data_IF_493757385925
#
_entry.id   IF_493757385925
#
_cell.length_a   1.000
_cell.length_b   1.000
_cell.length_c   1.000
_cell.angle_alpha   90.00
_cell.angle_beta   90.00
_cell.angle_gamma   90.00
#
_symmetry.space_group_name_H-M   'P 1'
#
loop_
_entity.id
_entity.type
_entity.pdbx_description
1 polymer ?
#
# COMPACT_ATOMS: atom_id res chain seq x y z
N UNK A 1 1.91 31.69 29.34
CA UNK A 1 1.47 30.72 30.52
C UNK A 1 1.79 30.80 31.75
N UNK A 2 3.17 31.27 32.03
CA UNK A 2 4.25 31.17 33.15
C UNK A 2 3.53 32.69 34.13
N UNK A 3 3.20 33.52 33.21
CA UNK A 3 3.11 35.01 33.62
C UNK A 3 1.78 35.37 34.42
N UNK A 4 0.52 34.54 33.87
CA UNK A 4 -0.09 34.46 34.35
C UNK A 4 -0.34 33.63 36.06
N UNK A 5 0.21 32.45 36.35
CA UNK A 5 0.60 31.86 37.53
C UNK A 5 1.41 32.82 38.31
N UNK A 6 2.31 33.72 37.85
CA UNK A 6 3.02 35.02 38.56
C UNK A 6 2.06 35.98 38.88
N UNK A 7 1.03 36.24 38.55
CA UNK A 7 0.50 37.09 38.78
C UNK A 7 -0.43 36.90 39.61
N UNK A 8 -0.96 35.68 39.64
CA UNK A 8 -2.03 34.87 40.72
C UNK A 8 -1.10 34.73 41.89
N UNK A 9 0.05 34.02 42.16
CA UNK A 9 1.06 34.27 43.06
C UNK A 9 0.78 35.72 43.85
N UNK A 10 1.47 36.70 42.41
CA UNK A 10 1.80 38.02 43.50
C UNK A 10 0.39 38.51 43.90
N UNK A 11 -0.67 37.77 43.63
CA UNK A 11 -1.98 38.44 44.10
C UNK A 11 -2.58 38.07 45.52
N UNK A 12 -2.07 36.87 45.42
CA UNK A 12 -1.88 36.21 46.70
C UNK A 12 -0.94 36.28 47.56
N UNK A 13 -0.12 36.83 47.44
CA UNK A 13 1.03 36.83 48.18
C UNK A 13 0.61 38.43 49.06
N UNK A 14 0.57 39.35 48.14
CA UNK A 14 0.00 40.43 48.82
C UNK A 14 -1.17 40.74 49.54
N UNK A 15 -2.34 39.60 49.21
CA UNK A 15 -3.38 39.65 49.99
C UNK A 15 -2.76 39.12 51.54
N UNK A 16 -2.09 38.13 51.62
CA UNK A 16 -1.41 37.42 52.46
C UNK A 16 -0.76 38.32 53.43
N UNK A 17 0.13 39.26 52.88
CA UNK A 17 0.82 40.08 53.39
C UNK A 17 0.39 40.70 54.04
N UNK A 18 -1.30 41.27 53.38
CA UNK A 18 -2.21 42.30 53.92
C UNK A 18 -2.46 41.91 55.27
N UNK A 19 -3.48 40.54 55.26
CA UNK A 19 -4.02 39.93 56.05
C UNK A 19 -3.19 40.07 57.30
N UNK A 20 -1.88 38.97 57.16
CA UNK A 20 -1.31 38.93 58.13
C UNK A 20 -0.67 40.00 59.49
N UNK A 21 -0.77 41.22 58.35
CA UNK A 21 0.20 42.46 58.93
C UNK A 21 1.84 42.00 58.68
N UNK A 22 2.37 41.40 57.66
CA UNK A 22 3.62 41.00 57.92
C UNK A 22 4.31 42.80 57.73
N UNK A 23 5.96 42.75 58.24
CA UNK A 23 6.24 43.70 57.80
C UNK A 23 6.72 43.56 55.98
N UNK A 24 6.55 44.80 55.63
CA UNK A 24 7.53 44.12 54.26
C UNK A 24 8.81 44.94 54.42
N UNK A 25 9.91 43.90 54.89
CA UNK A 25 11.10 44.19 54.53
C UNK A 25 11.61 43.42 53.63
N UNK A 26 13.21 43.74 53.22
CA UNK A 26 13.80 42.93 52.15
C UNK A 26 14.22 41.72 52.48
N UNK A 27 13.85 41.09 53.57
CA UNK A 27 14.18 39.54 54.30
C UNK A 27 12.82 38.92 54.08
N UNK A 28 11.36 39.33 54.28
CA UNK A 28 10.05 38.92 53.96
C UNK A 28 9.80 38.93 52.48
N UNK A 29 9.94 40.08 51.90
CA UNK A 29 9.96 40.54 50.34
C UNK A 29 11.14 39.45 49.90
N UNK A 30 11.63 39.07 49.97
CA UNK A 30 13.11 37.82 49.31
C UNK A 30 12.53 36.48 49.32
N UNK A 31 11.90 36.17 50.50
CA UNK A 31 11.12 34.83 51.27
C UNK A 31 9.90 34.58 50.49
N UNK A 32 9.24 35.57 49.96
CA UNK A 32 8.05 35.44 49.46
C UNK A 32 8.28 35.33 47.91
N UNK A 33 9.20 35.83 47.60
CA UNK A 33 9.41 35.80 45.64
C UNK A 33 10.62 34.25 45.36
N UNK A 34 11.00 33.74 46.68
CA UNK A 34 11.97 32.47 46.70
C UNK A 34 10.92 31.16 46.30
N UNK A 35 9.79 31.70 47.64
CA UNK A 35 9.00 30.53 48.10
C UNK A 35 8.19 30.58 47.05
N UNK A 36 7.65 31.71 46.10
CA UNK A 36 6.54 31.91 44.83
C UNK A 36 7.25 30.93 43.71
N UNK A 37 8.00 31.46 43.49
CA UNK A 37 9.17 30.62 42.38
C UNK A 37 9.58 29.25 42.83
N UNK A 38 9.70 28.80 43.97
CA UNK A 38 9.55 27.09 44.18
C UNK A 38 8.06 26.40 44.07
N UNK A 39 7.52 27.14 44.54
CA UNK A 39 5.84 26.39 44.56
C UNK A 39 5.40 26.38 43.01
N UNK A 40 5.92 27.88 42.24
CA UNK A 40 5.39 27.77 40.34
C UNK A 40 6.11 26.63 40.10
N UNK A 41 7.90 26.42 40.08
CA UNK A 41 8.53 25.30 39.54
C UNK A 41 8.07 24.15 40.01
N UNK A 42 7.34 23.80 41.11
CA UNK A 42 7.37 22.47 41.28
C UNK A 42 5.64 22.33 40.77
N UNK A 43 4.58 23.15 40.42
CA UNK A 43 3.33 22.98 40.16
C UNK A 43 3.51 23.02 38.43
N UNK A 44 4.13 23.79 38.16
CA UNK A 44 4.68 23.53 36.90
C UNK A 44 5.40 22.13 36.43
N UNK A 45 6.20 22.00 37.21
CA UNK A 45 7.03 20.24 36.94
C UNK A 45 5.72 19.51 36.82
N UNK A 46 4.74 19.56 38.04
CA UNK A 46 3.93 18.18 38.24
C UNK A 46 3.05 18.35 37.30
N UNK A 47 2.29 19.65 36.60
CA UNK A 47 1.64 19.60 35.79
C UNK A 47 1.86 18.95 34.64
N UNK A 48 3.41 19.48 33.88
CA UNK A 48 3.88 18.91 32.53
C UNK A 48 4.15 17.15 32.60
N UNK A 49 4.84 17.18 33.99
CA UNK A 49 4.65 15.68 33.63
C UNK A 49 3.63 14.61 34.00
N UNK A 50 2.58 15.13 34.66
CA UNK A 50 1.38 14.56 34.74
C UNK A 50 0.40 14.46 33.76
N UNK A 51 0.32 15.87 33.35
CA UNK A 51 -0.37 16.22 32.18
C UNK A 51 0.13 16.69 31.00
N UNK A 52 0.55 15.62 30.35
CA UNK A 52 1.14 16.23 29.34
C UNK A 52 1.21 17.27 27.70
N UNK A 53 1.41 18.28 27.46
CA UNK A 53 1.02 19.31 26.95
C UNK A 53 2.01 19.07 25.75
N UNK A 54 1.42 19.07 23.96
CA UNK A 54 2.32 19.87 22.99
C UNK A 54 1.43 20.47 22.17
N UNK A 55 2.29 21.17 21.72
CA UNK A 55 2.35 22.59 20.65
C UNK A 55 2.18 22.01 19.12
N UNK A 56 3.06 20.49 18.93
CA UNK A 56 3.09 19.75 17.79
C UNK A 56 2.00 18.93 17.44
N UNK A 57 0.85 19.27 17.49
CA UNK A 57 -0.41 18.68 16.87
C UNK A 57 -0.63 18.81 15.56
N UNK A 58 -0.91 18.06 14.26
CA UNK A 58 -1.50 18.09 12.87
C UNK A 58 -2.34 17.03 12.64
N UNK A 59 -3.11 16.93 11.96
CA UNK A 59 -3.92 16.64 11.19
C UNK A 59 -3.11 15.52 10.21
N UNK A 60 -2.52 14.22 9.54
CA UNK A 60 -2.44 13.71 8.99
C UNK A 60 -2.91 12.98 8.24
N UNK A 61 -2.72 12.80 6.79
CA UNK A 61 -3.65 12.31 5.67
C UNK A 61 -2.95 11.62 4.95
N UNK A 62 -2.80 10.25 4.48
CA UNK A 62 -2.33 9.64 3.24
C UNK A 62 -2.43 10.31 1.61
N UNK A 63 -1.26 10.27 0.94
CA UNK A 63 -1.96 10.36 -0.19
C UNK A 63 -1.19 9.38 -1.10
N UNK A 64 -2.31 9.15 -1.91
CA UNK A 64 -1.97 8.36 -3.27
C UNK A 64 -1.37 8.70 -4.37
N UNK A 65 -0.03 8.02 -4.68
CA UNK A 65 1.14 8.46 -5.62
C UNK A 65 0.72 7.84 -6.67
N UNK A 66 -0.22 8.52 -7.91
CA UNK A 66 -0.93 7.58 -9.23
C UNK A 66 -0.04 8.10 -10.52
N UNK A 67 0.75 6.39 -10.41
CA UNK A 67 1.99 6.82 -11.60
C UNK A 67 0.88 5.86 -12.82
N UNK A 68 1.76 5.81 -14.09
CA UNK A 68 1.19 5.13 -15.41
C UNK A 68 1.66 3.53 -15.09
N UNK A 69 1.34 2.96 -15.66
CA UNK A 69 1.51 1.48 -15.56
C UNK A 69 1.94 1.09 -16.90
N UNK A 70 2.04 1.64 -17.99
CA UNK A 70 2.10 1.58 -19.18
C UNK A 70 2.91 3.23 -19.82
N UNK A 71 3.66 2.88 -20.60
CA UNK A 71 4.54 3.87 -21.23
C UNK A 71 3.50 4.63 -22.98
N UNK A 72 3.48 6.20 -22.48
CA UNK A 72 3.27 6.67 -23.97
C UNK A 72 2.66 8.09 -23.92
N UNK A 73 2.02 8.61 -25.04
CA UNK A 73 1.41 10.18 -25.32
C UNK A 73 0.61 10.11 -24.22
N UNK A 74 0.43 11.38 -23.37
CA UNK A 74 -0.82 11.29 -22.72
C UNK A 74 -1.80 12.13 -23.75
N UNK A 75 -3.03 11.94 -24.19
CA UNK A 75 -3.65 12.29 -25.26
C UNK A 75 -5.52 12.96 -24.47
N UNK A 76 -5.91 12.74 -23.64
CA UNK A 76 -6.84 13.32 -22.48
C UNK A 76 -6.23 13.32 -20.70
N UNK A 77 -6.26 14.18 -20.22
CA UNK A 77 -6.49 14.84 -18.72
C UNK A 77 -7.90 15.27 -18.33
N UNK A 78 -9.02 14.96 -18.18
CA UNK A 78 -10.38 15.04 -17.70
C UNK A 78 -10.21 15.37 -16.13
N UNK A 79 -9.46 14.81 -15.41
CA UNK A 79 -9.01 15.43 -14.12
C UNK A 79 -8.63 16.57 -13.95
N UNK A 80 -9.38 16.90 -12.82
CA UNK A 80 -9.02 18.64 -12.34
C UNK A 80 -8.64 18.91 -10.86
N UNK A 81 -7.47 19.39 -10.53
CA UNK A 81 -7.08 19.73 -9.26
C UNK A 81 -8.11 20.51 -8.34
N UNK A 82 -8.37 19.82 -7.28
CA UNK A 82 -9.45 20.22 -6.12
C UNK A 82 -10.94 19.62 -6.34
N UNK A 83 -10.81 18.56 -7.60
CA UNK A 83 -11.90 18.23 -7.59
C UNK A 83 -12.13 16.58 -7.30
N UNK A 84 -14.10 16.77 -6.00
CA UNK A 84 -13.95 15.30 -5.96
C UNK A 84 -14.19 14.05 -7.17
N UNK A 85 -13.62 12.89 -7.11
CA UNK A 85 -13.71 11.95 -8.16
C UNK A 85 -14.07 10.89 -7.18
N UNK A 86 -14.73 10.02 -7.96
CA UNK A 86 -15.06 9.07 -7.38
C UNK A 86 -14.33 7.62 -7.90
N UNK A 87 -14.58 6.63 -7.15
CA UNK A 87 -13.45 5.47 -8.02
C UNK A 87 -13.68 5.10 -9.09
N UNK A 88 -12.71 4.84 -9.74
CA UNK A 88 -13.30 4.09 -11.41
C UNK A 88 -13.26 6.06 -12.56
N UNK A 89 -13.27 6.78 -12.02
CA UNK A 89 -13.66 7.92 -12.73
C UNK A 89 -11.82 8.15 -13.03
N UNK A 90 -11.77 8.55 -14.37
CA UNK A 90 -10.60 8.49 -15.40
C UNK A 90 -10.29 9.91 -14.93
N UNK A 91 -8.54 9.57 -14.78
CA UNK A 91 -7.85 10.36 -14.14
C UNK A 91 -6.53 11.13 -15.51
N UNK A 92 -6.63 10.22 -16.19
CA UNK A 92 -6.19 10.64 -17.60
C UNK A 92 -5.77 9.56 -18.77
N UNK A 93 -5.83 9.83 -20.31
CA UNK A 93 -6.09 8.59 -20.74
C UNK A 93 -4.58 8.75 -22.05
N UNK A 94 -3.61 7.71 -22.10
CA UNK A 94 -2.53 7.30 -22.76
C UNK A 94 -3.22 6.80 -23.85
N UNK A 95 -2.69 7.26 -25.31
CA UNK A 95 -2.57 7.00 -26.35
C UNK A 95 -2.69 5.48 -26.63
N UNK A 96 -4.37 4.60 -27.12
CA UNK A 96 -4.20 3.74 -26.94
C UNK A 96 -3.97 2.25 -27.90
N UNK A 97 -3.50 3.02 -29.10
CA UNK A 97 -3.18 2.43 -30.57
C UNK A 97 -2.45 1.24 -30.43
N UNK A 98 -1.25 1.54 -29.82
CA UNK A 98 -0.13 0.27 -29.73
C UNK A 98 -0.34 -0.85 -28.74
N UNK A 99 -1.20 -0.11 -28.22
CA UNK A 99 -1.88 -1.79 -27.25
C UNK A 99 -2.91 -2.36 -27.99
N UNK A 100 -4.15 -1.36 -28.29
CA UNK A 100 -4.71 -2.37 -29.10
C UNK A 100 -4.44 -3.22 -30.18
N UNK A 101 -3.33 -2.44 -30.83
CA UNK A 101 -2.79 -3.29 -31.93
C UNK A 101 -2.06 -4.50 -31.08
N UNK A 102 -1.45 -4.51 -29.92
CA UNK A 102 -0.94 -5.73 -29.67
C UNK A 102 -2.10 -7.03 -29.31
N UNK A 103 -2.97 -6.47 -28.76
CA UNK A 103 -4.19 -7.35 -28.65
C UNK A 103 -4.96 -7.77 -29.77
N UNK A 104 -4.57 -7.15 -31.00
CA UNK A 104 -5.13 -7.77 -32.45
C UNK A 104 -4.39 -8.96 -32.87
N UNK A 105 -2.81 -8.23 -32.57
CA UNK A 105 -2.19 -9.47 -32.81
C UNK A 105 -2.32 -10.98 -32.33
N UNK A 106 -2.57 -10.95 -30.93
CA UNK A 106 -2.68 -11.71 -30.02
C UNK A 106 -3.98 -12.29 -29.73
N UNK A 107 -4.72 -11.51 -30.52
CA UNK A 107 -6.56 -12.52 -30.72
C UNK A 107 -5.91 -13.36 -32.10
N UNK A 108 -5.54 -12.84 -33.69
CA UNK A 108 -4.73 -13.45 -34.29
C UNK A 108 -4.18 -14.52 -34.16
N UNK A 109 -2.76 -13.96 -33.40
CA UNK A 109 -2.36 -15.70 -33.30
C UNK A 109 -2.90 -17.17 -32.31
N UNK A 110 -3.61 -16.34 -31.10
CA UNK A 110 -4.94 -17.60 -30.37
C UNK A 110 -5.69 -18.11 -31.58
N UNK A 111 -6.05 -17.47 -32.73
CA UNK A 111 -7.22 -18.49 -33.58
C UNK A 111 -6.25 -19.25 -34.53
N UNK A 112 -4.64 -19.23 -34.60
CA UNK A 112 -4.16 -20.34 -35.08
C UNK A 112 -3.40 -20.83 -34.29
N UNK A 113 -3.51 -20.59 -33.53
CA UNK A 113 -3.02 -22.06 -32.33
C UNK A 113 -4.08 -22.96 -31.96
N UNK A 114 -5.81 -22.52 -32.17
CA UNK A 114 -6.67 -23.31 -32.05
C UNK A 114 -6.31 -24.02 -33.24
N UNK A 115 -6.12 -23.78 -34.88
CA UNK A 115 -6.58 -24.31 -35.76
C UNK A 115 -4.92 -25.09 -35.69
N UNK A 116 -4.03 -25.08 -35.64
CA UNK A 116 -3.07 -26.37 -35.06
C UNK A 116 -3.42 -27.25 -34.35
N UNK A 117 -4.18 -27.10 -32.91
CA UNK A 117 -4.43 -27.96 -32.26
C UNK A 117 -5.71 -28.71 -32.99
N UNK A 118 -6.23 -28.36 -33.91
CA UNK A 118 -7.41 -29.24 -34.47
C UNK A 118 -6.20 -30.21 -35.91
N UNK A 119 -5.34 -29.12 -36.32
CA UNK A 119 -4.22 -30.13 -37.59
C UNK A 119 -3.60 -30.84 -37.17
N UNK A 120 -3.06 -31.21 -35.61
CA UNK A 120 -2.91 -31.98 -34.62
C UNK A 120 -3.44 -32.93 -34.41
N UNK A 121 -4.92 -33.10 -33.40
CA UNK A 121 -5.84 -33.92 -33.86
C UNK A 121 -6.26 -34.70 -34.85
N UNK A 122 -6.13 -34.06 -36.02
CA UNK A 122 -6.54 -35.18 -37.43
C UNK A 122 -4.98 -35.95 -37.83
N UNK A 123 -4.03 -35.37 -37.59
CA UNK A 123 -2.84 -36.04 -37.83
C UNK A 123 -2.87 -37.52 -36.49
N UNK A 124 -3.18 -36.77 -35.46
CA UNK A 124 -3.00 -37.82 -34.35
C UNK A 124 -3.99 -39.24 -35.01
N UNK A 125 -5.38 -38.87 -35.17
CA UNK A 125 -6.60 -39.81 -36.02
C UNK A 125 -5.49 -40.95 -37.48
N UNK A 126 -5.21 -39.60 -38.17
CA UNK A 126 -4.57 -40.30 -39.20
C UNK A 126 -3.62 -41.25 -38.71
N UNK A 127 -2.32 -40.88 -38.20
CA UNK A 127 -1.39 -41.58 -37.25
C UNK A 127 -1.90 -43.12 -36.94
N UNK A 128 -3.38 -42.75 -36.18
CA UNK A 128 -3.77 -44.12 -35.69
C UNK A 128 -4.38 -45.04 -36.47
N UNK A 129 -5.04 -44.19 -37.78
CA UNK A 129 -5.79 -45.50 -38.63
C UNK A 129 -4.74 -45.89 -39.43
N UNK A 130 -3.73 -45.37 -39.87
CA UNK A 130 -2.51 -46.32 -40.43
C UNK A 130 -2.22 -47.36 -39.55
N UNK A 131 -1.74 -47.16 -38.52
CA UNK A 131 -1.18 -47.72 -37.47
C UNK A 131 -2.27 -49.30 -37.80
N UNK A 132 -3.44 -49.21 -37.02
CA UNK A 132 -4.35 -50.22 -37.41
C UNK A 132 -4.61 -51.13 -38.69
N UNK A 133 -4.29 -49.89 -39.90
CA UNK A 133 -4.20 -50.82 -41.27
C UNK A 133 -2.75 -51.56 -41.09
N UNK A 134 -1.64 -51.04 -40.91
CA UNK A 134 -0.47 -52.13 -40.81
C UNK A 134 -0.31 -53.01 -39.91
N UNK A 135 -1.06 -52.94 -38.82
CA UNK A 135 -1.53 -53.97 -37.85
C UNK A 135 -2.09 -55.12 -38.39
N UNK A 136 -3.53 -54.61 -39.39
CA UNK A 136 -3.85 -55.76 -39.75
C UNK A 136 -3.30 -56.63 -41.30
N UNK A 137 -2.47 -55.68 -41.87
CA UNK A 137 -1.60 -56.39 -42.59
C UNK A 137 -0.35 -56.81 -42.13
N UNK A 138 0.23 -57.42 -41.10
CA UNK A 138 0.74 -57.88 -39.94
C UNK A 138 0.30 -58.99 -39.54
N UNK A 139 -1.28 -59.09 -39.10
CA UNK A 139 -2.10 -60.35 -38.97
C UNK A 139 -2.07 -61.29 -39.81
N UNK A 140 -2.69 -60.72 -41.16
CA UNK A 140 -2.55 -61.21 -42.57
C UNK A 140 -1.16 -62.13 -42.82
N UNK A 141 0.04 -61.78 -43.05
CA UNK A 141 1.22 -61.97 -43.02
C UNK A 141 1.58 -63.26 -42.11
N UNK A 142 1.07 -62.51 -40.64
CA UNK A 142 1.07 -63.96 -39.59
C UNK A 142 0.51 -65.19 -39.89
N UNK A 143 -0.84 -65.08 -40.42
CA UNK A 143 -1.68 -66.34 -40.47
C UNK A 143 -1.26 -67.22 -41.99
N UNK A 144 -0.79 -66.19 -42.52
CA UNK A 144 0.37 -66.83 -44.14
C UNK A 144 1.60 -67.77 -43.32
N UNK A 145 2.31 -67.37 -42.64
CA UNK A 145 3.55 -67.48 -42.31
C UNK A 145 3.24 -68.79 -40.73
N UNK A 146 1.94 -68.80 -40.15
CA UNK A 146 1.67 -70.05 -39.43
C UNK A 146 1.65 -70.70 -40.53
N UNK A 147 0.71 -70.60 -41.16
CA UNK A 147 -0.16 -71.88 -42.29
C UNK A 147 1.30 -72.35 -43.34
N UNK A 148 2.23 -71.89 -43.48
CA UNK A 148 3.21 -72.05 -44.26
C UNK A 148 4.12 -73.24 -43.54
N UNK A 149 4.43 -72.64 -42.29
CA UNK A 149 5.36 -73.50 -41.75
C UNK A 149 4.34 -74.83 -41.20
N UNK A 150 3.12 -75.03 -40.88
CA UNK A 150 2.68 -76.49 -41.00
C UNK A 150 2.95 -77.20 -42.23
N UNK A 151 2.96 -76.31 -43.34
CA UNK A 151 2.72 -77.05 -44.48
C UNK A 151 4.53 -77.99 -44.67
N UNK A 152 5.62 -76.74 -44.48
CA UNK A 152 6.26 -77.75 -44.70
C UNK A 152 6.63 -78.39 -43.30
N UNK A 153 6.55 -78.67 -42.44
CA UNK A 153 6.68 -79.70 -41.36
C UNK A 153 5.87 -81.18 -42.02
N UNK A 154 4.21 -81.02 -42.50
CA UNK A 154 3.81 -82.09 -43.55
C UNK A 154 4.52 -82.09 -45.11
N UNK A 155 5.73 -81.45 -45.37
CA UNK A 155 6.81 -81.68 -46.66
C UNK A 155 5.58 -80.92 -47.80
N UNK A 156 4.91 -80.61 -47.66
CA UNK A 156 4.19 -79.50 -49.17
C UNK A 156 4.13 -78.32 -49.54
N UNK A 157 5.85 -77.70 -48.74
CA UNK A 157 6.30 -76.64 -49.53
C UNK A 157 7.62 -76.68 -49.36
N UNK A 158 8.49 -75.75 -50.40
CA UNK A 158 10.30 -75.44 -49.94
C UNK A 158 10.40 -75.28 -49.10
N UNK A 159 11.71 -74.93 -48.54
CA UNK A 159 12.06 -74.27 -48.08
C UNK A 159 12.04 -72.53 -48.04
N UNK A 160 12.59 -72.39 -49.34
CA UNK A 160 12.61 -71.07 -50.43
C UNK A 160 11.08 -70.17 -50.20
N UNK A 161 9.77 -71.33 -49.82
CA UNK A 161 8.60 -70.54 -49.74
C UNK A 161 8.37 -70.07 -48.51
N UNK A 162 8.67 -70.93 -48.10
CA UNK A 162 9.09 -70.51 -45.95
C UNK A 162 9.45 -69.64 -46.05
N UNK A 163 11.07 -69.30 -45.84
CA UNK A 163 11.50 -68.21 -46.46
C UNK A 163 10.96 -66.96 -46.36
N UNK A 164 10.26 -67.14 -47.55
CA UNK A 164 9.48 -65.97 -48.71
C UNK A 164 8.31 -65.25 -47.31
N UNK A 165 7.56 -66.56 -46.84
CA UNK A 165 6.42 -65.76 -45.66
C UNK A 165 7.04 -66.02 -44.50
N UNK A 166 8.27 -65.85 -44.00
CA UNK A 166 8.88 -65.64 -42.58
C UNK A 166 9.26 -64.13 -42.84
N UNK A 167 10.20 -63.89 -44.34
CA UNK A 167 10.42 -62.50 -44.44
C UNK A 167 9.12 -61.36 -44.97
N UNK A 168 8.20 -62.12 -45.27
CA UNK A 168 6.81 -61.13 -45.36
C UNK A 168 6.56 -60.82 -44.09
N UNK A 169 6.20 -61.62 -43.35
CA UNK A 169 5.69 -61.71 -41.70
C UNK A 169 6.73 -60.64 -40.91
N UNK A 170 8.30 -61.31 -41.04
CA UNK A 170 8.99 -60.16 -40.31
C UNK A 170 9.15 -58.82 -40.45
N UNK A 171 8.81 -58.29 -41.98
CA UNK A 171 8.65 -56.64 -42.89
C UNK A 171 7.35 -56.36 -42.40
N UNK A 172 5.90 -56.90 -42.48
CA UNK A 172 4.75 -56.59 -41.76
C UNK A 172 4.93 -56.31 -40.07
N UNK A 173 5.48 -56.83 -39.39
CA UNK A 173 5.89 -56.87 -38.15
C UNK A 173 6.33 -55.44 -37.89
N UNK A 174 7.88 -55.23 -38.47
CA UNK A 174 8.68 -54.15 -37.96
C UNK A 174 7.80 -52.74 -38.48
N UNK A 175 6.99 -52.57 -39.87
CA UNK A 175 6.23 -51.58 -40.51
C UNK A 175 4.61 -51.52 -39.56
N UNK A 176 4.60 -52.19 -39.15
CA UNK A 176 3.41 -51.98 -37.61
C UNK A 176 3.51 -51.59 -36.31
N UNK A 177 4.71 -51.99 -35.90
CA UNK A 177 5.40 -51.46 -35.03
C UNK A 177 6.29 -50.25 -35.18
N UNK A 178 6.67 -49.76 -36.09
CA UNK A 178 6.92 -48.44 -36.64
C UNK A 178 5.70 -47.16 -36.73
N UNK A 179 4.25 -48.17 -37.40
CA UNK A 179 2.96 -46.80 -37.11
C UNK A 179 2.87 -46.59 -36.12
N UNK A 180 2.53 -48.12 -35.56
CA UNK A 180 2.11 -47.91 -33.85
C UNK A 180 2.56 -46.82 -33.14
N UNK A 181 4.40 -46.46 -33.35
CA UNK A 181 5.41 -45.64 -32.54
C UNK A 181 4.90 -44.15 -33.10
N UNK A 182 4.33 -43.87 -34.34
CA UNK A 182 4.33 -42.83 -34.92
C UNK A 182 2.62 -42.45 -34.70
N UNK A 183 1.85 -43.17 -34.47
CA UNK A 183 0.41 -42.77 -33.45
C UNK A 183 0.87 -42.82 -32.62
N UNK A 184 1.42 -43.34 -31.23
CA UNK A 184 1.56 -42.62 -30.07
C UNK A 184 2.64 -41.38 -29.42
N UNK A 185 3.33 -41.33 -30.80
CA UNK A 185 3.80 -39.77 -30.73
C UNK A 185 2.86 -38.75 -31.17
N UNK A 186 2.00 -38.84 -32.20
CA UNK A 186 1.07 -37.96 -32.70
C UNK A 186 -0.09 -38.06 -31.83
N UNK A 187 -0.36 -38.47 -30.73
CA UNK A 187 -1.05 -39.05 -29.76
C UNK A 187 -0.70 -38.22 -28.75
N UNK A 188 0.04 -38.02 -28.26
CA UNK A 188 1.29 -37.25 -27.43
C UNK A 188 1.59 -35.71 -28.23
N UNK A 189 1.53 -35.41 -29.22
CA UNK A 189 1.92 -34.29 -29.68
C UNK A 189 0.40 -33.02 -29.17
N UNK A 190 -0.69 -34.34 -30.10
CA UNK A 190 -2.06 -33.65 -29.91
C UNK A 190 -2.82 -33.77 -27.99
N UNK A 191 -2.36 -34.40 -27.00
CA UNK A 191 -2.72 -34.55 -25.86
C UNK A 191 -1.61 -33.74 -25.03
N UNK A 192 -0.60 -32.74 -25.24
CA UNK A 192 0.18 -31.95 -24.91
C UNK A 192 -1.01 -30.93 -24.39
N UNK A 193 -1.54 -30.54 -22.66
CA UNK A 193 -2.26 -30.00 -22.43
C UNK A 193 -1.95 -29.41 -20.64
N UNK A 194 -2.23 -28.14 -20.72
CA UNK A 194 -2.25 -27.69 -19.04
C UNK A 194 -3.58 -27.09 -18.79
N UNK A 195 -4.28 -27.95 -17.71
CA UNK A 195 -5.80 -28.11 -17.03
C UNK A 195 -6.82 -28.33 -18.31
N UNK A 196 -6.45 -29.03 -18.91
CA UNK A 196 -7.26 -29.36 -20.43
C UNK A 196 -7.26 -28.56 -21.32
N UNK A 197 -6.22 -27.49 -21.37
CA UNK A 197 -6.02 -26.46 -22.76
C UNK A 197 -4.85 -27.00 -23.49
N UNK A 198 -4.76 -27.52 -24.77
CA UNK A 198 -3.47 -27.10 -25.15
C UNK A 198 -2.19 -26.30 -25.00
N UNK A 199 -1.20 -26.83 -24.33
CA UNK A 199 -0.06 -25.69 -23.81
C UNK A 199 0.00 -24.71 -24.70
N UNK A 200 0.29 -25.01 -25.91
CA UNK A 200 0.73 -23.71 -26.89
C UNK A 200 -0.79 -22.54 -26.81
N UNK A 201 -2.00 -23.33 -26.90
CA UNK A 201 -3.43 -22.22 -26.51
C UNK A 201 -3.40 -21.59 -25.28
N UNK A 202 -3.03 -22.30 -24.23
CA UNK A 202 -2.82 -21.60 -22.85
C UNK A 202 -1.66 -20.80 -22.71
N UNK A 203 -0.73 -21.09 -23.64
CA UNK A 203 0.53 -19.79 -23.92
C UNK A 203 0.13 -18.73 -23.88
N UNK A 204 -0.68 -18.47 -24.95
CA UNK A 204 -1.21 -17.82 -25.96
C UNK A 204 -2.03 -17.10 -25.58
N UNK A 205 -2.95 -17.49 -24.85
CA UNK A 205 -3.79 -16.93 -24.18
C UNK A 205 -3.36 -15.99 -23.00
N UNK A 206 -2.32 -16.83 -22.11
CA UNK A 206 -2.12 -15.34 -21.32
C UNK A 206 -1.05 -14.16 -21.90
N UNK A 207 -0.78 -14.45 -22.78
CA UNK A 207 -0.27 -13.57 -23.86
C UNK A 207 -0.73 -12.33 -23.89
N UNK A 208 -2.35 -12.60 -24.38
CA UNK A 208 -3.69 -12.43 -24.74
C UNK A 208 -3.64 -11.34 -23.85
N UNK A 209 -4.22 -12.00 -22.79
CA UNK A 209 -4.62 -11.49 -21.09
C UNK A 209 -3.88 -10.23 -20.56
N UNK A 210 -2.48 -10.52 -21.00
CA UNK A 210 -1.24 -9.52 -20.92
C UNK A 210 -1.87 -8.51 -21.50
N UNK A 211 -1.75 -8.04 -22.66
CA UNK A 211 -2.61 -7.47 -24.00
C UNK A 211 -3.56 -6.98 -23.77
N UNK A 212 -4.69 -7.46 -22.98
CA UNK A 212 -5.99 -6.80 -22.64
C UNK A 212 -5.34 -5.79 -21.32
N UNK A 213 -4.63 -6.45 -20.80
CA UNK A 213 -4.13 -5.77 -19.39
C UNK A 213 -3.65 -4.45 -19.85
N UNK A 214 -2.51 -4.68 -20.89
CA UNK A 214 -1.49 -3.54 -20.91
C UNK A 214 -2.71 -2.45 -21.87
N UNK A 215 -3.86 -2.77 -22.02
CA UNK A 215 -4.39 -1.62 -22.88
C UNK A 215 -5.47 -0.95 -21.60
N UNK A 216 -6.20 -1.78 -21.00
CA UNK A 216 -6.48 -1.23 -19.98
C UNK A 216 -5.63 -0.41 -18.95
N UNK A 217 -4.83 -0.18 -19.05
CA UNK A 217 -4.05 0.30 -18.17
C UNK A 217 -3.72 1.99 -18.77
N UNK A 218 -4.04 1.72 -20.04
CA UNK A 218 -3.83 2.70 -21.29
C UNK A 218 -4.87 3.84 -20.35
N UNK A 219 -5.73 4.00 -19.62
CA UNK A 219 -7.14 4.10 -19.01
C UNK A 219 -6.62 4.29 -17.76
N UNK A 220 -5.88 5.58 -17.02
CA UNK A 220 -5.66 5.60 -15.73
C UNK A 220 -7.01 5.97 -14.65
N UNK A 221 -7.18 5.55 -13.97
CA UNK A 221 -8.62 5.32 -12.84
C UNK A 221 -8.63 5.86 -11.30
N UNK A 222 -9.21 6.74 -10.91
CA UNK A 222 -9.01 6.63 -9.20
C UNK A 222 -9.30 5.31 -8.75
N UNK A 223 -8.39 5.28 -7.88
CA UNK A 223 -8.23 4.03 -7.19
C UNK A 223 -9.70 3.70 -6.28
N UNK A 224 -10.00 4.98 -5.37
CA UNK A 224 -11.66 5.04 -4.46
C UNK A 224 -11.74 6.20 -4.84
N UNK A 225 -12.92 6.72 -3.89
CA UNK A 225 -13.13 8.58 -3.69
C UNK A 225 -12.18 9.19 -3.19
N UNK A 226 -12.00 10.06 -3.82
CA UNK A 226 -11.34 11.42 -2.92
C UNK A 226 -11.10 12.43 -4.15
N UNK A 227 -9.90 13.23 -4.19
CA UNK A 227 -9.48 14.92 -4.64
C UNK A 227 -8.23 14.44 -5.39
N UNK A 228 -7.91 15.06 -6.05
CA UNK A 228 -6.66 15.11 -7.00
C UNK A 228 -6.31 16.84 -6.41
N UNK A 229 -4.83 16.49 -5.75
CA UNK A 229 -4.19 17.66 -5.01
C UNK A 229 -3.43 18.15 -6.08
N UNK A 230 -2.58 17.56 -6.36
CA UNK A 230 -1.96 18.17 -7.45
C UNK A 230 -1.71 17.33 -8.43
N UNK A 231 -1.47 17.73 -9.77
CA UNK A 231 -1.64 17.88 -11.54
C UNK A 231 -0.64 17.48 -12.50
N UNK A 232 0.60 17.22 -12.57
CA UNK A 232 1.73 17.40 -13.12
C UNK A 232 1.69 16.89 -14.85
N UNK A 233 0.25 16.81 -15.23
CA UNK A 233 0.16 16.16 -16.58
C UNK A 233 -0.49 17.66 -17.31
N UNK A 234 -0.25 17.01 -18.54
CA UNK A 234 -1.11 17.90 -19.70
C UNK A 234 -1.26 17.17 -21.08
N UNK A 235 -2.52 17.09 -22.17
CA UNK A 235 -2.10 16.28 -23.29
C UNK A 235 -0.93 16.78 -24.02
N UNK A 236 -0.26 15.30 -24.68
CA UNK A 236 1.02 15.68 -25.33
C UNK A 236 2.49 15.45 -24.72
N UNK A 237 2.43 15.33 -23.36
CA UNK A 237 3.46 14.64 -22.51
C UNK A 237 3.33 13.15 -22.50
N UNK A 238 4.58 13.03 -21.91
CA UNK A 238 5.22 11.46 -22.58
C UNK A 238 4.96 10.84 -21.11
N UNK A 239 4.82 10.11 -20.93
CA UNK A 239 4.54 9.16 -19.11
C UNK A 239 5.18 7.90 -19.21
N UNK A 240 5.87 7.55 -18.74
CA UNK A 240 6.70 6.41 -18.14
C UNK A 240 6.26 5.47 -17.07
N UNK A 241 6.32 4.38 -16.97
CA UNK A 241 6.30 3.32 -15.21
C UNK A 241 7.48 3.71 -14.50
N UNK A 242 7.06 4.72 -13.53
CA UNK A 242 8.35 5.49 -12.76
C UNK A 242 7.99 5.12 -11.55
N UNK A 243 8.30 4.65 -10.67
CA UNK A 243 7.41 4.77 -8.95
C UNK A 243 7.82 6.00 -8.20
N UNK A 244 8.88 6.49 -8.58
CA UNK A 244 9.93 7.70 -7.94
C UNK A 244 9.43 8.98 -8.65
N UNK A 245 8.11 9.03 -9.77
CA UNK A 245 7.95 9.82 -10.19
C UNK A 245 6.23 10.07 -10.50
N UNK A 246 5.38 10.40 -9.24
CA UNK A 246 4.44 10.23 -9.06
C UNK A 246 3.91 11.11 -10.68
N UNK A 247 2.88 10.93 -11.23
CA UNK A 247 2.26 12.44 -12.16
C UNK A 247 0.93 13.08 -11.40
N UNK A 248 0.52 11.98 -10.54
CA UNK A 248 -0.73 12.79 -9.63
C UNK A 248 -0.37 12.80 -8.23
N UNK A 249 -0.76 13.17 -7.39
CA UNK A 249 -0.95 12.99 -6.17
C UNK A 249 -2.76 13.13 -5.86
N UNK A 250 -3.02 12.18 -5.42
CA UNK A 250 -4.46 11.92 -4.89
C UNK A 250 -4.86 11.60 -3.28
N UNK A 251 -5.45 12.25 -3.11
CA UNK A 251 -5.88 12.14 -1.79
C UNK A 251 -7.05 11.39 -1.57
N UNK A 252 -7.13 9.85 -1.17
CA UNK A 252 -8.22 9.12 -0.93
C UNK A 252 -9.56 10.25 0.31
N UNK A 253 -10.70 9.64 -0.11
CA UNK A 253 -11.68 10.57 0.67
C UNK A 253 -11.66 9.47 2.34
N UNK A 254 -10.59 9.24 3.13
CA UNK A 254 -10.08 8.76 4.47
C UNK A 254 -10.41 9.80 5.52
N UNK A 255 -11.06 9.65 6.61
CA UNK A 255 -10.29 10.51 7.87
C UNK A 255 -9.58 10.91 7.93
N UNK A 256 -9.10 11.99 8.35
CA UNK A 256 -7.76 12.06 8.85
C UNK A 256 -7.20 11.74 10.44
N UNK A 257 -6.20 11.44 10.21
CA UNK A 257 -5.56 10.61 12.17
C UNK A 257 -4.93 12.05 12.86
N UNK A 258 -5.59 12.85 13.80
CA UNK A 258 -5.07 13.94 14.51
C UNK A 258 -3.71 13.26 15.19
N UNK A 259 -2.35 13.72 15.30
CA UNK A 259 -1.37 12.97 16.12
C UNK A 259 -0.58 14.67 16.37
N UNK A 260 -0.51 14.19 17.89
CA UNK A 260 0.24 14.93 18.08
C UNK A 260 1.68 14.83 19.25
N UNK A 261 3.26 15.19 18.99
CA UNK A 261 4.12 14.99 19.52
C UNK A 261 4.55 15.51 20.85
N UNK A 262 4.90 14.62 21.48
CA UNK A 262 4.91 14.96 23.06
C UNK A 262 6.06 14.25 23.73
N UNK A 263 6.89 15.24 24.58
CA UNK A 263 7.87 14.73 25.27
C UNK A 263 8.11 13.67 25.98
N UNK A 264 9.40 12.55 25.70
CA UNK A 264 9.55 11.79 26.03
C UNK A 264 9.65 11.01 27.77
N UNK A 265 9.86 12.84 28.38
CA UNK A 265 9.73 12.00 29.78
C UNK A 265 8.21 12.26 30.42
N UNK A 266 7.72 12.58 29.64
CA UNK A 266 5.92 11.90 30.28
C UNK A 266 5.21 11.09 29.82
N UNK A 267 5.93 10.14 28.58
CA UNK A 267 5.63 9.02 27.77
C UNK A 267 4.86 8.18 28.92
N UNK A 268 5.58 7.43 30.09
CA UNK A 268 5.33 6.75 31.22
C UNK A 268 3.83 6.80 31.47
N UNK A 269 3.11 8.30 31.52
CA UNK A 269 2.51 8.79 31.99
C UNK A 269 0.89 9.03 31.01
N UNK A 270 1.14 8.60 29.61
CA UNK A 270 0.72 8.52 28.45
C UNK A 270 -0.30 7.11 28.24
N UNK A 271 -1.61 6.91 28.39
CA UNK A 271 -1.92 5.45 28.27
C UNK A 271 -3.26 5.68 27.52
N UNK A 272 -3.27 4.66 26.89
CA UNK A 272 -4.32 4.64 26.20
C UNK A 272 -5.80 4.68 26.66
N UNK A 273 -6.62 5.32 25.75
CA UNK A 273 -7.76 5.37 26.84
C UNK A 273 -8.11 6.99 27.29
N UNK A 274 -6.94 7.20 27.75
CA UNK A 274 -6.91 8.87 28.40
C UNK A 274 -7.48 9.97 27.83
N UNK A 275 -8.00 10.72 28.55
CA UNK A 275 -9.12 11.53 28.43
C UNK A 275 -7.92 12.30 27.52
N UNK A 276 -8.37 13.76 26.62
CA UNK A 276 -7.46 14.54 25.99
C UNK A 276 -8.17 15.50 25.67
N UNK A 277 -8.07 16.74 26.14
CA UNK A 277 -8.48 18.20 24.85
C UNK A 277 -7.76 18.74 23.78
N UNK A 278 -7.70 19.00 22.30
CA UNK A 278 -7.34 19.60 21.52
C UNK A 278 -8.05 21.34 21.15
N UNK A 279 -6.91 21.84 20.88
CA UNK A 279 -7.30 23.09 20.44
C UNK A 279 -6.44 23.51 19.47
N UNK A 280 -7.77 23.85 18.51
CA UNK A 280 -7.22 24.24 16.83
C UNK A 280 -7.02 26.24 16.52
N UNK A 281 -6.05 26.59 16.29
CA UNK A 281 -5.47 27.99 15.69
C UNK A 281 -7.45 28.18 14.79
N UNK A 282 -7.49 27.44 13.97
CA UNK A 282 -8.77 27.84 13.02
C UNK A 282 -10.05 27.89 13.58
N UNK A 283 -10.44 27.47 14.93
CA UNK A 283 -11.29 27.38 15.29
C UNK A 283 -10.89 28.41 16.97
N UNK A 284 -10.84 29.45 17.00
CA UNK A 284 -10.34 30.08 18.14
C UNK A 284 -11.32 30.01 19.08
N UNK A 285 -11.08 30.13 20.37
CA UNK A 285 -11.92 30.02 22.14
C UNK A 285 -13.19 28.54 21.59
N UNK A 286 -12.72 27.03 20.62
CA UNK A 286 -13.28 26.16 21.21
C UNK A 286 -12.15 25.12 21.61
N UNK A 287 -12.68 24.24 22.59
CA UNK A 287 -12.05 23.06 23.22
C UNK A 287 -12.52 21.63 22.54
N UNK A 288 -11.62 20.87 21.87
CA UNK A 288 -12.48 19.33 21.11
C UNK A 288 -12.12 18.08 22.52
N UNK A 289 -13.05 17.91 22.67
CA UNK A 289 -12.89 16.81 23.38
C UNK A 289 -12.50 15.69 22.53
N UNK A 290 -11.19 14.90 23.08
CA UNK A 290 -10.39 13.16 22.47
C UNK A 290 -9.97 12.97 23.30
N UNK A 291 -9.73 11.27 22.94
CA UNK A 291 -9.01 10.26 23.81
C UNK A 291 -7.90 9.37 22.77
N UNK A 292 -7.13 9.25 23.91
CA UNK A 292 -5.78 8.69 23.42
C UNK A 292 -6.01 7.42 22.67
N UNK A 293 -6.06 7.31 21.26
CA UNK A 293 -6.27 5.99 20.67
C UNK A 293 -5.00 5.26 20.28
N UNK A 294 -4.13 5.89 20.58
CA UNK A 294 -2.26 5.06 20.46
C UNK A 294 -1.47 5.74 21.28
N UNK A 295 -0.28 5.43 21.93
CA UNK A 295 0.61 5.84 22.64
C UNK A 295 1.60 6.06 22.22
N UNK A 296 1.89 5.29 20.97
CA UNK A 296 3.00 5.46 20.35
C UNK A 296 4.27 4.76 20.87
N UNK A 297 4.27 3.36 20.10
CA UNK A 297 4.98 2.14 20.55
C UNK A 297 6.60 2.34 20.47
N UNK A 298 6.94 3.60 19.78
CA UNK A 298 8.56 3.97 18.93
C UNK A 298 8.42 5.34 18.91
N UNK A 299 9.63 6.20 18.97
CA UNK A 299 10.37 7.36 18.53
C UNK A 299 10.83 7.58 17.02
N UNK A 300 10.18 8.27 16.30
CA UNK A 300 10.29 8.40 14.80
C UNK A 300 12.02 8.49 14.52
N UNK A 301 12.77 9.17 15.21
CA UNK A 301 14.02 9.28 15.18
C UNK A 301 15.10 8.21 15.38
N UNK A 302 14.36 7.43 16.34
CA UNK A 302 15.31 6.19 16.16
C UNK A 302 15.07 4.96 15.14
N UNK A 303 14.56 5.61 14.07
CA UNK A 303 14.65 4.93 12.69
C UNK A 303 15.76 4.63 12.13
N UNK A 304 16.57 3.48 11.74
CA UNK A 304 17.79 3.38 10.96
C UNK A 304 17.39 3.09 9.91
N UNK A 305 17.75 3.57 9.17
CA UNK A 305 17.31 3.36 7.60
C UNK A 305 18.61 2.96 7.09
N UNK A 306 18.38 1.65 5.82
CA UNK A 306 19.39 0.75 5.41
C UNK A 306 19.79 1.56 4.92
N UNK A 307 21.10 2.13 4.41
CA UNK A 307 21.76 3.15 3.80
C UNK A 307 23.29 2.96 3.48
N UNK A 308 23.63 1.66 3.72
CA UNK A 308 25.11 1.19 3.59
C UNK A 308 26.18 2.40 4.27
N UNK A 309 26.17 3.29 4.94
CA UNK A 309 26.89 4.18 5.63
C UNK A 309 26.74 3.69 7.23
N UNK A 310 28.19 4.08 7.95
CA UNK A 310 27.63 3.71 9.35
C UNK A 310 27.15 4.75 10.00
N UNK A 311 25.95 4.99 10.88
CA UNK A 311 25.77 5.76 11.76
C UNK A 311 26.42 6.82 12.40
N UNK A 312 26.24 7.97 12.14
CA UNK A 312 27.17 9.08 12.94
C UNK A 312 26.69 9.18 14.15
N UNK A 313 27.09 9.49 15.78
CA UNK A 313 26.61 8.94 16.64
C UNK A 313 25.92 10.92 16.65
N UNK A 314 26.62 11.52 15.94
CA UNK A 314 26.43 13.16 16.00
C UNK A 314 25.02 13.77 15.43
N UNK A 315 24.17 12.55 14.24
CA UNK A 315 23.17 12.64 13.70
C UNK A 315 22.23 12.71 14.81
N UNK A 316 22.60 11.78 15.87
CA UNK A 316 21.22 11.07 16.41
C UNK A 316 20.99 12.48 17.43
N UNK A 317 20.93 13.49 16.92
CA UNK A 317 20.43 14.56 17.54
C UNK A 317 18.84 14.75 16.95
N UNK A 318 17.72 14.59 18.35
CA UNK A 318 16.21 15.08 18.24
C UNK A 318 16.08 15.06 19.62
N UNK A 319 14.40 15.69 19.98
CA UNK A 319 14.26 16.04 21.33
C UNK A 319 13.02 14.73 22.13
N UNK A 320 13.84 14.00 21.42
CA UNK A 320 12.87 12.27 21.36
C UNK A 320 11.37 12.79 21.47
N UNK A 321 10.40 13.11 20.71
CA UNK A 321 9.04 13.27 21.09
C UNK A 321 8.16 11.86 20.09
N UNK A 322 7.23 11.42 21.24
CA UNK A 322 6.84 10.31 21.03
C UNK A 322 5.37 10.72 20.56
N UNK A 323 4.84 9.84 19.71
CA UNK A 323 3.60 10.35 18.46
C UNK A 323 2.43 9.47 19.05
N UNK A 324 1.85 10.69 19.69
CA UNK A 324 0.43 9.60 20.40
C UNK A 324 -0.83 10.39 19.42
N UNK A 325 -1.52 9.75 18.98
CA UNK A 325 -2.93 9.48 17.97
C UNK A 325 -4.08 9.87 18.75
N UNK A 326 -4.16 10.53 18.78
CA UNK A 326 -6.04 11.24 19.02
C UNK A 326 -7.11 10.84 18.43
N UNK A 327 -8.18 10.31 18.97
CA UNK A 327 -9.91 10.71 18.24
C UNK A 327 -10.53 11.11 19.31
N UNK A 328 -11.05 12.02 18.18
CA UNK A 328 -11.77 13.57 18.94
C UNK A 328 -13.59 12.34 19.56
N UNK A 329 -14.01 12.93 20.40
CA UNK A 329 -15.72 12.85 20.99
C UNK A 329 -16.48 13.40 20.09
N UNK A 330 -16.08 14.65 20.42
CA UNK A 330 -17.01 16.30 19.24
C UNK A 330 -17.16 15.98 18.11
N UNK A 331 -18.23 16.34 16.98
CA UNK A 331 -18.60 16.36 15.51
C UNK A 331 -17.80 17.19 15.34
N UNK A 332 -16.44 16.93 14.57
CA UNK A 332 -15.61 18.03 13.63
C UNK A 332 -16.36 18.51 12.45
N UNK A 333 -17.34 17.97 11.62
CA UNK A 333 -17.55 18.70 10.26
C UNK A 333 -18.38 19.59 10.41
N UNK A 334 -18.91 20.20 11.58
CA UNK A 334 -19.55 21.65 11.66
C UNK A 334 -17.96 22.60 11.22
N UNK A 335 -16.74 22.38 11.37
CA UNK A 335 -15.75 23.28 11.33
C UNK A 335 -14.92 22.88 10.82
N UNK A 336 -14.88 24.12 9.70
CA UNK A 336 -13.62 24.14 8.41
C UNK A 336 -12.36 23.73 8.77
N UNK A 337 -12.03 22.40 9.40
CA UNK A 337 -10.94 21.72 10.06
C UNK A 337 -10.30 21.34 8.83
N UNK A 338 -9.47 21.58 7.92
CA UNK A 338 -8.74 21.27 6.88
C UNK A 338 -7.44 20.11 7.01
N UNK A 339 -7.48 18.67 6.34
CA UNK A 339 -6.31 17.83 6.52
C UNK A 339 -4.90 18.87 6.52
N UNK A 340 -3.81 18.40 7.51
CA UNK A 340 -2.73 19.47 7.27
C UNK A 340 -3.19 20.32 8.12
N UNK A 341 -4.28 20.68 8.80
CA UNK A 341 -4.45 21.41 10.18
C UNK A 341 -3.63 21.50 11.03
N UNK A 342 -2.94 22.40 11.58
CA UNK A 342 -2.29 22.31 12.72
C UNK A 342 -2.85 22.61 14.17
N UNK A 343 -2.67 21.85 15.33
CA UNK A 343 -3.38 21.97 16.89
C UNK A 343 -2.47 21.73 17.67
N UNK A 344 -2.89 22.36 19.13
CA UNK A 344 -2.32 21.86 20.43
C UNK A 344 -3.33 20.65 21.28
N UNK A 345 -2.68 19.81 21.70
CA UNK A 345 -3.07 19.13 22.74
C UNK A 345 -3.07 18.81 24.32
N UNK A 346 -3.77 18.58 24.99
CA UNK A 346 -3.48 18.26 26.43
C UNK A 346 -3.29 17.00 26.70
N UNK A 347 -3.25 15.71 27.52
CA UNK A 347 -3.57 14.93 28.04
C UNK A 347 -3.86 14.66 29.43
N UNK A 348 -4.84 14.46 29.75
CA UNK A 348 -5.10 14.36 31.14
C UNK A 348 -5.09 12.44 32.11
N UNK A 349 -4.11 12.88 32.42
CA UNK A 349 -4.14 11.42 33.44
C UNK A 349 -4.37 11.59 34.60
N UNK A 350 -4.84 10.30 35.29
CA UNK A 350 -5.46 9.69 37.17
C UNK A 350 -4.72 10.63 37.58
N UNK A 351 -3.82 10.67 37.25
CA UNK A 351 -2.63 11.14 38.37
C UNK A 351 -2.45 12.81 39.04
N UNK A 352 -2.87 13.13 40.16
CA UNK A 352 -2.57 14.40 40.33
C UNK A 352 -3.74 15.46 39.71
N UNK A 353 -5.05 15.19 39.75
CA UNK A 353 -6.44 15.46 39.41
C UNK A 353 -6.56 16.81 39.55
N UNK A 354 -6.09 17.78 40.45
CA UNK A 354 -6.45 19.04 40.95
C UNK A 354 -5.54 19.58 39.72
N UNK A 355 -4.17 18.62 39.39
CA UNK A 355 -3.19 19.75 38.59
C UNK A 355 -3.81 19.95 37.02
N UNK A 356 -4.64 18.56 36.78
CA UNK A 356 -5.08 18.82 35.44
C UNK A 356 -6.24 20.07 35.14
N UNK A 357 -7.20 20.41 36.46
CA UNK A 357 -8.07 21.55 35.86
C UNK A 357 -7.03 22.75 35.85
N UNK A 358 -5.60 23.02 36.63
CA UNK A 358 -5.21 23.83 36.12
C UNK A 358 -4.75 23.91 34.32
N UNK A 359 -4.34 22.70 33.88
CA UNK A 359 -3.91 22.10 32.57
C UNK A 359 -5.76 22.73 31.51
N UNK A 360 -6.44 22.55 32.17
CA UNK A 360 -7.69 22.51 31.34
C UNK A 360 -8.05 24.18 31.35
N UNK A 361 -7.55 25.22 32.18
CA UNK A 361 -7.82 26.62 32.70
C UNK A 361 -6.62 27.09 31.47
N UNK A 362 -5.82 26.64 31.11
CA UNK A 362 -4.35 26.99 30.87
C UNK A 362 -4.73 26.77 28.90
N UNK A 363 -5.83 25.80 28.88
CA UNK A 363 -5.60 24.93 27.46
C UNK A 363 -7.04 26.32 26.93
N UNK A 364 -8.03 26.75 27.73
CA UNK A 364 -9.05 27.24 27.42
C UNK A 364 -8.21 28.29 26.85
N UNK A 365 -7.39 29.04 28.00
CA UNK A 365 -6.67 30.61 27.51
C UNK A 365 -5.85 30.43 26.43
N UNK A 366 -5.27 29.66 26.36
CA UNK A 366 -5.07 29.91 25.16
C UNK A 366 -5.71 29.16 23.29
N UNK A 367 -6.93 28.69 23.24
CA UNK A 367 -7.84 28.71 22.73
C UNK A 367 -8.22 30.44 22.50
N UNK A 368 -8.83 30.86 23.55
CA UNK A 368 -9.10 32.33 23.57
C UNK A 368 -7.85 33.54 23.15
N UNK A 369 -6.41 33.06 23.45
CA UNK A 369 -5.55 34.12 22.79
C UNK A 369 -5.71 33.73 21.20
N UNK A 370 -5.75 32.34 20.40
CA UNK A 370 -5.90 32.54 19.24
C UNK A 370 -6.96 33.56 18.98
N UNK A 371 -7.46 34.13 19.01
CA UNK A 371 -8.37 35.35 18.53
C UNK A 371 -7.86 36.77 18.67
N UNK A 372 -6.54 36.52 19.02
CA UNK A 372 -5.64 37.97 18.99
C UNK A 372 -3.99 37.83 18.45
N UNK A 373 -3.94 36.62 18.65
CA UNK A 373 -2.47 36.48 18.54
C UNK A 373 -2.86 35.01 17.00
N UNK A 374 -2.46 35.24 16.25
CA UNK A 374 -2.54 33.61 15.07
C UNK A 374 -1.14 33.55 15.49
N UNK A 375 -0.98 32.14 15.66
CA UNK A 375 0.50 31.29 15.67
C UNK A 375 1.40 31.47 14.66
N UNK A 376 1.99 32.82 13.88
CA UNK A 376 2.52 33.50 13.22
C UNK A 376 4.10 33.09 13.78
N UNK A 377 4.31 33.24 15.33
CA UNK A 377 5.78 32.96 15.75
C UNK A 377 6.31 32.08 16.47
N UNK A 378 6.21 31.03 16.32
CA UNK A 378 6.49 29.87 16.97
C UNK A 378 7.67 29.29 15.78
N UNK A 379 8.62 29.83 15.88
CA UNK A 379 9.85 29.02 14.45
C UNK A 379 10.78 30.32 13.84
N UNK A 380 11.18 31.53 14.09
CA UNK A 380 12.35 31.52 14.16
C UNK A 380 13.70 31.64 14.81
N UNK A 381 14.13 29.98 14.72
CA UNK A 381 15.32 30.06 15.33
C UNK A 381 16.17 29.36 13.94
N UNK A 382 16.47 30.54 13.22
CA UNK A 382 17.67 30.17 12.01
C UNK A 382 18.76 29.63 12.42
N UNK A 383 19.44 28.66 11.98
CA UNK A 383 20.74 28.39 12.34
C UNK A 383 21.44 28.05 10.52
N UNK A 384 22.30 29.07 9.72
CA UNK A 384 23.10 28.58 8.76
C UNK A 384 23.92 27.78 8.51
#
# INVERSE_FOLDING_TARGET
MELLLMLIYAAFAIGVFKLFKIPVNAFSLLTAVLGGLGIIVILVLGMNYNHPFSTQGRFYFITTPIVANVSGRVIDVPALPNTKLKAGDVLFRIEPDRYANAVRVKEAALADAYQAVEQLKAAASTARQNAAAAASARDAALDIYVRSKKLLEGGSISQAQFRQAEEGYATARSTAEAAQSEAERAALDASSAIEGVNTDVARIQAELDTARFDLDQATVRAPTDGVVLQLFLRPGMYVVPQPLRPVIIFLPDEPPTFAAAFLQNSSQRIIEGSDAEVIFPAVPGRVFQARVANAGAYIPQGQLQPGGTLIDPGQIRGDGRVIVSLTFEDDLSQFQIIPGSVGSAAIYTHHMHHLGVMRKVLLRMKSWLNFVFGDGHSGGGGQH
#
